data_IF_566589606563
#
_entry.id   IF_566589606563
#
_cell.length_a   1.000
_cell.length_b   1.000
_cell.length_c   1.000
_cell.angle_alpha   90.00
_cell.angle_beta   90.00
_cell.angle_gamma   90.00
#
_symmetry.space_group_name_H-M   'P 1'
#
loop_
_entity.id
_entity.type
_entity.pdbx_description
1 polymer ?
#
# COMPACT_ATOMS: atom_id res chain seq x y z
N UNK A 1 -4.06 -10.85 9.26
CA UNK A 1 -4.94 -9.74 9.34
C UNK A 1 -4.79 -9.87 7.61
N UNK A 2 -5.13 -10.56 6.91
CA UNK A 2 -4.70 -11.03 5.98
C UNK A 2 -5.92 -11.91 5.00
N UNK A 3 -7.26 -12.29 5.99
CA UNK A 3 -7.98 -12.73 5.60
C UNK A 3 -8.94 -12.02 5.10
N UNK A 4 -9.28 -10.90 6.17
CA UNK A 4 -10.47 -10.25 6.07
C UNK A 4 -10.63 -9.18 4.60
N UNK A 5 -9.70 -8.73 4.11
CA UNK A 5 -9.49 -7.68 3.21
C UNK A 5 -9.97 -8.32 2.07
N UNK A 6 -9.19 -9.68 1.52
CA UNK A 6 -9.41 -10.63 0.45
C UNK A 6 -10.91 -10.90 0.44
N UNK A 7 -11.24 -11.53 1.41
CA UNK A 7 -12.90 -11.90 1.43
C UNK A 7 -13.88 -11.24 1.42
N UNK A 8 -13.36 -9.44 2.07
CA UNK A 8 -14.56 -8.37 1.58
C UNK A 8 -14.85 -8.13 0.04
N UNK A 9 -13.31 -8.22 -0.22
CA UNK A 9 -13.42 -8.33 -2.06
C UNK A 9 -14.06 -8.86 -3.10
N UNK A 10 -13.60 -10.15 -2.22
CA UNK A 10 -14.96 -11.07 -3.08
C UNK A 10 -16.19 -10.95 -2.63
N UNK A 11 -17.23 -10.96 -1.55
CA UNK A 11 -18.20 -10.40 -1.26
C UNK A 11 -18.43 -9.40 -1.92
N UNK A 12 -18.25 -8.01 -2.12
CA UNK A 12 -18.12 -7.47 -3.19
C UNK A 12 -18.11 -7.47 -4.26
N UNK A 13 -18.16 -8.92 -5.06
CA UNK A 13 -18.69 -9.61 -5.64
C UNK A 13 -17.32 -9.63 -7.00
N UNK A 14 -16.16 -9.47 -6.78
CA UNK A 14 -14.77 -9.65 -7.27
C UNK A 14 -14.15 -11.15 -7.50
N UNK A 15 -14.34 -11.21 -8.68
CA UNK A 15 -13.82 -12.60 -8.94
C UNK A 15 -12.51 -13.00 -8.00
N UNK A 16 -12.01 -14.57 -7.29
CA UNK A 16 -10.85 -14.49 -6.74
C UNK A 16 -9.90 -14.51 -7.83
N UNK A 17 -9.87 -14.94 -9.18
CA UNK A 17 -8.73 -14.86 -10.08
C UNK A 17 -8.62 -13.40 -10.18
N UNK A 18 -9.21 -12.18 -10.30
CA UNK A 18 -8.50 -10.62 -10.45
C UNK A 18 -8.16 -10.39 -8.98
N UNK A 19 -7.94 -11.00 -7.94
CA UNK A 19 -7.37 -10.50 -6.75
C UNK A 19 -6.17 -10.97 -6.72
N UNK A 20 -4.78 -10.32 -6.52
CA UNK A 20 -3.69 -10.48 -6.58
C UNK A 20 -3.32 -9.85 -4.84
N UNK A 21 -3.15 -10.54 -4.00
CA UNK A 21 -2.57 -9.92 -2.16
C UNK A 21 -1.36 -10.31 -2.20
N UNK A 22 -0.10 -9.17 -1.92
CA UNK A 22 1.22 -9.06 -1.56
C UNK A 22 1.57 -8.00 -0.44
N UNK A 23 1.79 -9.18 0.58
CA UNK A 23 2.03 -9.04 2.14
C UNK A 23 3.41 -8.15 2.30
N UNK A 24 3.13 -7.16 2.66
CA UNK A 24 4.55 -6.52 3.08
C UNK A 24 4.43 -5.27 3.52
N UNK A 25 5.47 -4.13 3.82
CA UNK A 25 5.37 -2.78 3.84
C UNK A 25 5.84 -2.28 3.03
N UNK A 26 4.75 -1.39 2.28
CA UNK A 26 5.54 -0.89 1.15
C UNK A 26 6.29 0.29 0.97
N UNK A 27 6.85 0.54 2.12
CA UNK A 27 8.62 1.33 2.32
C UNK A 27 9.75 0.74 1.72
N UNK A 28 9.50 -0.95 1.69
CA UNK A 28 10.48 -1.80 1.44
C UNK A 28 10.67 -1.78 -0.04
N UNK A 29 11.59 -1.05 -0.56
CA UNK A 29 12.56 -1.71 -2.02
C UNK A 29 11.83 -2.70 -2.41
N UNK A 30 12.09 -3.77 -1.92
CA UNK A 30 11.96 -5.20 -2.39
C UNK A 30 10.44 -5.94 -2.74
N UNK A 31 10.01 -5.34 -1.47
CA UNK A 31 7.76 -5.05 -1.46
C UNK A 31 7.56 -4.91 -2.83
N UNK A 32 7.98 -3.20 -3.16
CA UNK A 32 7.47 -2.62 -3.83
C UNK A 32 8.10 -3.68 -5.44
N UNK A 33 9.15 -3.83 -5.40
CA UNK A 33 9.08 -4.42 -6.64
C UNK A 33 8.87 -5.78 -6.93
N UNK A 34 8.40 -6.73 -5.93
CA UNK A 34 7.18 -8.03 -5.85
C UNK A 34 5.98 -7.92 -6.26
N UNK A 35 5.77 -6.37 -5.68
CA UNK A 35 4.11 -5.80 -6.09
C UNK A 35 4.31 -5.88 -7.69
N UNK A 36 5.14 -5.18 -7.90
CA UNK A 36 5.17 -4.72 -9.73
C UNK A 36 5.12 -6.05 -10.06
N UNK A 37 6.10 -6.53 -10.01
CA UNK A 37 6.45 -7.93 -10.50
C UNK A 37 5.57 -8.90 -10.95
N UNK A 38 4.83 -9.44 -9.42
CA UNK A 38 3.41 -10.26 -9.70
C UNK A 38 2.09 -9.79 -10.19
N UNK A 39 2.01 -8.52 -10.45
CA UNK A 39 0.94 -7.43 -10.76
C UNK A 39 1.00 -7.77 -12.68
N UNK A 40 1.93 -7.54 -12.78
CA UNK A 40 2.45 -7.53 -14.17
C UNK A 40 2.51 -9.07 -14.81
N UNK A 41 2.97 -9.92 -13.92
CA UNK A 41 2.76 -11.25 -13.97
C UNK A 41 1.76 -11.84 -14.53
N UNK A 42 0.44 -11.59 -13.36
CA UNK A 42 -0.48 -11.81 -13.38
C UNK A 42 -1.76 -11.30 -14.49
N UNK A 43 -1.74 -10.05 -14.46
CA UNK A 43 -2.30 -9.05 -15.50
C UNK A 43 -2.17 -8.35 -16.51
N UNK A 44 -1.07 -8.96 -16.64
CA UNK A 44 0.25 -8.30 -17.83
C UNK A 44 0.98 -6.59 -18.22
N UNK A 45 -0.20 -5.98 -17.16
CA UNK A 45 0.24 -4.97 -17.29
C UNK A 45 -0.26 -3.99 -15.95
N UNK A 46 -0.24 -2.75 -15.65
CA UNK A 46 -0.66 -1.63 -14.59
C UNK A 46 -1.08 -0.33 -15.12
N UNK A 47 -2.30 -0.37 -15.25
CA UNK A 47 -3.11 0.56 -15.54
C UNK A 47 -3.39 1.54 -14.38
N UNK A 48 -3.67 1.68 -12.97
CA UNK A 48 -3.98 2.44 -12.08
C UNK A 48 -3.14 2.00 -11.04
N UNK A 49 -2.53 3.09 -10.60
CA UNK A 49 -1.89 2.59 -9.47
C UNK A 49 -2.05 3.86 -8.30
N UNK A 50 -2.91 3.48 -7.40
CA UNK A 50 -3.79 3.86 -6.21
C UNK A 50 -2.59 3.84 -4.90
N UNK A 51 -1.54 5.22 -5.11
CA UNK A 51 -1.25 5.03 -3.75
C UNK A 51 -1.69 5.72 -2.40
N UNK A 52 -2.33 4.64 -1.71
CA UNK A 52 -3.09 4.84 -0.72
C UNK A 52 -2.26 4.82 0.86
N UNK A 53 -1.27 4.29 0.78
CA UNK A 53 -0.50 3.93 2.18
C UNK A 53 -0.38 5.31 2.71
N UNK A 54 -0.65 5.66 3.70
CA UNK A 54 -0.40 6.53 4.81
C UNK A 54 -0.58 6.80 6.07
N UNK A 55 0.28 7.44 6.70
CA UNK A 55 0.39 7.96 8.12
C UNK A 55 -0.07 9.56 8.43
N UNK A 56 -0.55 9.51 9.69
CA UNK A 56 -1.03 10.38 10.40
C UNK A 56 -0.26 10.78 11.46
N UNK A 57 -0.07 11.92 11.74
CA UNK A 57 0.51 12.61 13.15
C UNK A 57 -0.72 13.34 13.80
N UNK A 58 -1.34 13.33 14.99
CA UNK A 58 -2.33 14.60 14.95
C UNK A 58 -2.14 15.50 15.94
N UNK A 59 -0.88 15.93 15.32
CA UNK A 59 -0.54 17.31 16.02
C UNK A 59 -0.39 18.43 15.42
N UNK A 60 -0.33 19.60 15.94
CA UNK A 60 -0.94 20.82 15.38
C UNK A 60 0.65 21.26 14.62
N UNK A 61 1.12 21.28 13.22
CA UNK A 61 2.19 21.56 12.59
C UNK A 61 3.57 21.75 13.86
N UNK A 62 3.50 23.14 14.33
CA UNK A 62 4.24 23.21 15.20
C UNK A 62 4.95 22.74 16.51
N UNK A 63 3.77 21.98 16.56
CA UNK A 63 4.05 20.59 18.05
C UNK A 63 4.52 19.38 17.75
N UNK A 64 4.43 19.13 16.66
CA UNK A 64 5.02 17.86 15.36
C UNK A 64 6.72 18.21 15.98
N UNK A 65 7.27 17.10 16.62
CA UNK A 65 8.88 17.03 16.12
C UNK A 65 9.16 16.62 14.57
N UNK A 66 10.45 16.85 14.89
CA UNK A 66 11.44 16.35 13.40
C UNK A 66 11.26 14.77 13.22
N UNK A 67 10.98 13.65 14.52
CA UNK A 67 10.64 12.71 14.12
C UNK A 67 9.10 12.50 13.34
N UNK A 68 8.25 13.04 13.86
CA UNK A 68 6.92 13.24 13.45
C UNK A 68 6.83 13.22 11.83
N UNK A 69 7.50 14.43 11.69
CA UNK A 69 7.72 15.23 10.07
C UNK A 69 8.67 14.13 9.36
N UNK A 70 9.35 13.22 9.97
CA UNK A 70 10.22 12.77 9.21
C UNK A 70 9.43 10.95 9.02
N UNK A 71 8.64 10.68 9.69
CA UNK A 71 7.98 9.67 9.54
C UNK A 71 6.38 9.78 8.48
N UNK A 72 6.42 10.95 8.29
CA UNK A 72 5.10 11.62 7.54
C UNK A 72 5.60 11.37 5.73
N UNK A 73 6.81 11.95 6.11
CA UNK A 73 7.70 11.93 4.80
C UNK A 73 7.86 10.79 3.87
N UNK A 74 8.83 9.78 5.31
CA UNK A 74 8.92 8.63 4.76
C UNK A 74 7.83 7.66 4.48
N UNK A 75 6.45 7.93 4.64
CA UNK A 75 5.50 6.78 4.56
C UNK A 75 4.67 7.07 3.20
N UNK A 76 4.83 9.00 3.30
CA UNK A 76 3.69 9.40 2.52
C UNK A 76 4.22 9.94 0.85
N UNK A 77 5.61 10.12 1.15
CA UNK A 77 6.33 10.97 0.30
C UNK A 77 7.12 10.50 -0.27
N UNK A 78 7.60 9.33 0.21
CA UNK A 78 9.26 8.73 -0.02
C UNK A 78 8.65 7.30 -1.08
N UNK A 79 9.42 7.02 -2.01
CA UNK A 79 9.43 6.46 -2.94
C UNK A 79 9.06 5.35 -2.65
#
# INVERSE_FOLDING_TARGET
>A
MTLEIHDSIVAAGVSEGRILSVIGDIRNDEVQKELIERTVAKFGRIDILVNNAGGFVGKPGFEASDEDFAYIVDVNLKR
#
